data_IF_038071062388
#
_entry.id   IF_038071062388
#
_cell.length_a   1.000
_cell.length_b   1.000
_cell.length_c   1.000
_cell.angle_alpha   90.00
_cell.angle_beta   90.00
_cell.angle_gamma   90.00
#
_symmetry.space_group_name_H-M   'P 1'
#
loop_
_entity.id
_entity.type
_entity.pdbx_description
1 polymer ?
#
# COMPACT_ATOMS: atom_id res chain seq x y z
N UNK A 1 9.58 -3.71 8.92
CA UNK A 1 9.94 -3.14 10.34
C UNK A 1 9.73 -2.71 11.08
N UNK A 2 8.56 -2.22 11.70
CA UNK A 2 8.05 -1.86 12.49
C UNK A 2 7.09 -2.77 13.11
N UNK A 3 6.34 -3.97 12.68
CA UNK A 3 6.00 -5.23 13.46
C UNK A 3 7.28 -5.89 13.86
N UNK A 4 8.51 -5.98 13.44
CA UNK A 4 9.87 -6.42 13.58
C UNK A 4 10.33 -6.05 15.15
N UNK A 5 10.22 -4.54 15.35
CA UNK A 5 10.39 -3.75 16.27
C UNK A 5 9.43 -3.91 17.85
N UNK A 6 8.20 -3.87 17.25
CA UNK A 6 7.14 -4.38 18.62
C UNK A 6 7.07 -5.79 18.88
N UNK A 7 7.76 -6.89 17.63
CA UNK A 7 7.99 -8.67 18.15
C UNK A 7 8.68 -8.64 19.34
N UNK A 8 9.97 -7.59 18.61
CA UNK A 8 11.45 -7.60 19.42
C UNK A 8 10.77 -6.77 21.19
N UNK A 9 10.22 -5.85 21.04
CA UNK A 9 10.19 -5.00 22.18
C UNK A 9 9.29 -6.39 23.51
N UNK A 10 8.18 -6.68 22.54
CA UNK A 10 6.86 -7.81 23.23
C UNK A 10 7.70 -9.11 23.79
N UNK A 11 9.08 -9.60 22.71
CA UNK A 11 9.64 -10.33 23.62
C UNK A 11 10.80 -10.24 24.16
N UNK A 12 10.92 -9.02 24.60
CA UNK A 12 12.10 -8.66 25.65
C UNK A 12 11.38 -8.14 26.88
N UNK A 13 10.25 -7.89 27.32
CA UNK A 13 8.72 -7.44 28.02
C UNK A 13 8.58 -9.46 28.91
N UNK A 14 8.33 -10.01 27.58
CA UNK A 14 7.80 -11.68 27.98
C UNK A 14 8.85 -12.05 29.01
N UNK A 15 10.32 -11.84 28.33
CA UNK A 15 11.50 -12.21 29.14
C UNK A 15 11.73 -11.91 30.59
N UNK A 16 11.31 -10.37 30.96
CA UNK A 16 11.40 -9.85 32.11
C UNK A 16 10.65 -10.06 32.98
N UNK A 17 8.82 -10.10 32.28
CA UNK A 17 8.09 -10.90 33.37
C UNK A 17 8.04 -12.67 33.17
N UNK A 18 8.80 -13.55 32.54
CA UNK A 18 9.24 -14.53 33.07
C UNK A 18 10.37 -14.47 34.17
N UNK A 19 11.40 -14.06 34.10
CA UNK A 19 12.62 -13.64 35.05
C UNK A 19 11.94 -13.24 36.46
N UNK A 20 10.91 -12.00 36.19
CA UNK A 20 10.27 -12.14 37.82
C UNK A 20 8.69 -12.97 38.00
N UNK A 21 8.32 -13.76 37.33
CA UNK A 21 7.79 -15.25 37.32
C UNK A 21 8.43 -16.07 38.45
N UNK A 22 9.93 -16.33 38.11
CA UNK A 22 10.55 -17.32 37.97
C UNK A 22 11.27 -16.96 39.98
N UNK A 23 10.95 -15.59 40.06
CA UNK A 23 11.08 -14.93 41.73
C UNK A 23 10.06 -15.14 42.59
N UNK A 24 8.75 -15.30 42.45
CA UNK A 24 7.41 -15.74 42.48
C UNK A 24 7.28 -17.16 42.94
N UNK A 25 7.87 -17.86 43.62
CA UNK A 25 7.46 -19.34 44.00
C UNK A 25 6.44 -19.47 44.84
N UNK A 26 5.67 -18.43 45.37
CA UNK A 26 4.42 -18.09 46.38
C UNK A 26 3.13 -18.54 45.47
N UNK A 27 2.96 -18.14 43.97
CA UNK A 27 2.39 -18.42 43.44
C UNK A 27 1.29 -19.51 43.28
N UNK A 28 0.11 -19.47 43.02
CA UNK A 28 -0.94 -20.36 42.95
C UNK A 28 -1.07 -21.50 41.79
N UNK A 29 -1.14 -22.29 41.20
CA UNK A 29 -1.21 -23.20 39.70
C UNK A 29 -2.15 -22.28 38.99
N UNK A 30 -3.02 -21.57 39.06
CA UNK A 30 -3.81 -20.73 38.47
C UNK A 30 -3.32 -19.65 38.07
N UNK A 31 -2.73 -18.85 38.89
CA UNK A 31 -1.56 -17.56 38.89
C UNK A 31 -0.62 -17.93 37.60
N UNK A 32 -0.23 -19.32 37.89
CA UNK A 32 1.25 -19.49 36.91
C UNK A 32 0.50 -19.69 35.85
N UNK A 33 -0.55 -20.16 35.56
CA UNK A 33 -1.25 -20.93 34.12
C UNK A 33 -0.77 -19.67 33.21
N UNK A 34 -1.72 -18.22 34.14
CA UNK A 34 -2.23 -17.17 33.18
C UNK A 34 -1.13 -16.30 33.11
N UNK A 35 0.24 -16.27 33.83
CA UNK A 35 1.57 -16.19 33.33
C UNK A 35 1.95 -16.77 32.32
N UNK A 36 2.02 -17.97 32.13
CA UNK A 36 2.62 -18.63 31.09
C UNK A 36 2.07 -18.46 29.61
N UNK A 37 0.23 -18.21 29.93
CA UNK A 37 0.12 -17.75 29.10
C UNK A 37 0.45 -16.39 28.72
N UNK A 38 0.41 -15.24 29.33
CA UNK A 38 0.90 -13.73 29.13
C UNK A 38 2.54 -14.15 28.41
N UNK A 39 3.09 -14.76 28.96
CA UNK A 39 4.65 -15.04 28.45
C UNK A 39 4.57 -15.13 27.16
N UNK A 40 3.46 -16.42 26.82
CA UNK A 40 3.55 -16.97 25.58
C UNK A 40 2.72 -16.66 24.38
N UNK A 41 2.09 -15.73 24.65
CA UNK A 41 1.02 -14.65 23.58
C UNK A 41 2.09 -14.12 22.62
N UNK A 42 2.76 -13.29 22.78
CA UNK A 42 3.75 -12.59 21.87
C UNK A 42 4.23 -13.59 21.04
N UNK A 43 4.98 -14.89 21.40
CA UNK A 43 5.60 -15.80 20.48
C UNK A 43 4.48 -16.36 19.45
N UNK A 44 3.08 -16.77 20.13
CA UNK A 44 1.94 -17.02 19.43
C UNK A 44 1.58 -16.35 18.07
N UNK A 45 1.61 -14.94 18.65
CA UNK A 45 1.04 -14.16 17.36
C UNK A 45 1.96 -14.19 16.48
N UNK A 46 3.64 -14.22 16.79
CA UNK A 46 4.58 -13.97 16.16
C UNK A 46 4.71 -15.45 14.99
N UNK A 47 4.41 -16.49 15.56
CA UNK A 47 4.43 -17.64 14.79
C UNK A 47 2.96 -17.77 13.64
N UNK A 48 1.67 -17.16 14.35
CA UNK A 48 0.57 -17.30 13.60
C UNK A 48 0.80 -16.25 12.18
N UNK A 49 1.38 -15.21 12.43
CA UNK A 49 1.97 -14.19 11.63
C UNK A 49 2.91 -14.74 10.41
N UNK A 50 4.35 -15.47 10.79
CA UNK A 50 4.93 -16.12 10.25
C UNK A 50 4.01 -17.21 8.93
N UNK A 51 2.97 -18.23 9.76
CA UNK A 51 2.41 -19.32 9.16
C UNK A 51 1.14 -18.40 8.35
N UNK A 52 0.59 -17.11 8.46
CA UNK A 52 -0.24 -16.61 7.84
C UNK A 52 0.76 -16.09 6.47
N UNK A 53 1.76 -15.70 6.70
CA UNK A 53 2.57 -14.90 5.58
C UNK A 53 2.24 -15.51 3.95
N UNK A 54 2.67 -16.64 4.30
CA UNK A 54 2.09 -17.28 2.40
C UNK A 54 0.85 -17.27 1.72
N UNK A 55 0.12 -17.34 2.91
CA UNK A 55 -1.40 -17.24 2.75
C UNK A 55 -1.96 -15.85 2.27
N UNK A 56 -1.48 -14.69 2.71
CA UNK A 56 -1.33 -13.75 2.36
C UNK A 56 -0.85 -13.11 1.07
N UNK A 57 0.42 -13.80 0.71
CA UNK A 57 0.99 -13.30 -0.30
C UNK A 57 0.19 -13.90 -1.82
N UNK A 58 -0.47 -15.16 -1.56
CA UNK A 58 -1.14 -15.88 -1.89
C UNK A 58 -2.24 -15.50 -2.52
N UNK A 59 -3.63 -14.63 -1.48
CA UNK A 59 -4.11 -13.85 -1.75
C UNK A 59 -4.15 -12.68 -2.59
N UNK A 60 -3.10 -12.16 -2.12
CA UNK A 60 -2.89 -10.88 -2.73
C UNK A 60 -2.44 -11.10 -4.10
N UNK A 61 -1.65 -11.99 -4.84
CA UNK A 61 -1.51 -11.92 -5.94
C UNK A 61 -2.87 -12.77 -6.59
N UNK A 62 -3.75 -13.22 -6.44
CA UNK A 62 -4.85 -13.39 -6.84
C UNK A 62 -5.70 -11.91 -7.20
N UNK A 63 -5.81 -11.82 -6.32
CA UNK A 63 -6.26 -9.65 -6.62
C UNK A 63 -5.35 -9.29 -7.33
N UNK A 64 -4.43 -9.57 -7.41
CA UNK A 64 -3.90 -8.83 -8.66
C UNK A 64 -3.60 -9.40 -9.62
N UNK A 65 -3.92 -10.76 -9.94
CA UNK A 65 -3.89 -11.41 -11.57
C UNK A 65 -5.45 -10.99 -11.50
N UNK A 66 -6.15 -11.14 -10.70
CA UNK A 66 -7.56 -10.72 -11.23
C UNK A 66 -8.38 -9.31 -11.68
N UNK A 67 -7.05 -8.36 -10.98
CA UNK A 67 -7.34 -6.80 -11.51
C UNK A 67 -6.58 -6.92 -13.02
N UNK A 68 -5.68 -7.47 -13.13
CA UNK A 68 -4.85 -7.53 -14.15
C UNK A 68 -5.83 -7.83 -15.48
N UNK A 69 -6.27 -8.92 -14.96
CA UNK A 69 -7.10 -9.49 -16.08
C UNK A 69 -8.47 -8.65 -16.69
N UNK A 70 -9.14 -7.54 -15.58
CA UNK A 70 -10.23 -6.77 -16.11
C UNK A 70 -9.16 -6.12 -16.69
N UNK A 71 -8.28 -5.15 -16.33
CA UNK A 71 -8.07 -4.13 -17.72
C UNK A 71 -7.30 -4.31 -18.54
N UNK A 72 -6.72 -5.92 -19.12
CA UNK A 72 -6.39 -6.45 -20.43
C UNK A 72 -7.62 -6.33 -21.20
N UNK A 73 -9.25 -6.50 -20.70
CA UNK A 73 -10.31 -6.82 -21.17
C UNK A 73 -10.85 -4.99 -21.91
N UNK A 74 -10.13 -4.04 -21.10
CA UNK A 74 -10.35 -2.77 -21.55
C UNK A 74 -9.63 -2.31 -22.38
N UNK A 75 -9.61 -2.22 -24.00
CA UNK A 75 -9.04 -2.03 -25.06
C UNK A 75 -8.67 -0.29 -25.09
N UNK A 76 -10.09 0.09 -24.64
CA UNK A 76 -9.78 1.73 -24.93
C UNK A 76 -9.70 2.43 -23.50
N UNK A 77 -9.65 1.91 -22.65
CA UNK A 77 -9.19 2.64 -21.36
C UNK A 77 -7.88 2.88 -21.67
N UNK A 78 -8.17 4.99 -21.08
CA UNK A 78 -6.76 5.44 -20.74
C UNK A 78 -6.43 5.56 -19.07
N UNK A 79 -5.37 5.48 -19.14
CA UNK A 79 -5.36 5.41 -17.07
C UNK A 79 -4.40 6.47 -17.01
N UNK A 80 -4.33 7.56 -16.12
CA UNK A 80 -3.98 8.69 -15.76
C UNK A 80 -3.44 8.30 -14.31
N UNK A 81 -2.43 8.18 -13.88
CA UNK A 81 -1.69 8.25 -12.81
C UNK A 81 -1.20 9.54 -12.29
N UNK A 82 -1.87 9.70 -11.20
CA UNK A 82 -1.70 11.13 -10.21
C UNK A 82 -0.61 10.42 -8.88
N UNK A 83 0.67 10.93 -9.13
CA UNK A 83 1.68 11.34 -7.68
C UNK A 83 1.94 12.66 -7.37
N UNK A 84 2.92 12.46 -6.11
CA UNK A 84 3.14 13.61 -5.55
C UNK A 84 3.70 13.50 -3.99
N UNK A 85 3.88 14.98 -3.21
CA UNK A 85 3.74 15.26 -1.65
C UNK A 85 2.66 15.52 -1.59
N UNK A 86 1.89 16.69 -1.88
CA UNK A 86 1.13 17.56 -1.58
C UNK A 86 0.03 17.50 -3.08
N UNK A 87 -1.14 17.36 -3.19
CA UNK A 87 -2.16 17.99 -3.98
C UNK A 87 -2.23 16.70 -5.21
N UNK A 88 -2.38 15.63 -4.65
CA UNK A 88 -2.53 14.81 -5.65
C UNK A 88 -4.17 14.29 -5.64
N UNK A 89 -5.05 14.18 -4.24
CA UNK A 89 -6.55 14.05 -3.84
C UNK A 89 -7.39 15.55 -4.71
N UNK A 90 -6.75 16.41 -4.51
CA UNK A 90 -7.27 17.74 -5.36
C UNK A 90 -7.45 17.66 -6.54
N UNK A 91 -5.99 17.57 -7.51
CA UNK A 91 -6.09 17.23 -8.32
C UNK A 91 -6.70 16.27 -9.29
N UNK A 92 -6.76 15.23 -8.74
CA UNK A 92 -7.64 14.22 -8.63
C UNK A 92 -8.93 14.48 -9.31
N UNK A 93 -9.26 15.13 -8.21
CA UNK A 93 -11.15 15.91 -7.47
C UNK A 93 -11.72 16.54 -8.96
N UNK A 94 -10.47 17.37 -9.30
CA UNK A 94 -10.48 18.42 -10.35
C UNK A 94 -10.31 17.67 -11.67
N UNK A 95 -9.38 16.83 -11.75
CA UNK A 95 -9.18 16.52 -13.25
C UNK A 95 -10.91 15.20 -13.51
N UNK A 96 -11.11 14.35 -12.40
CA UNK A 96 -12.57 13.15 -12.63
C UNK A 96 -13.48 14.62 -13.13
N UNK A 97 -13.98 15.87 -12.08
CA UNK A 97 -15.05 16.57 -12.50
C UNK A 97 -15.01 17.22 -14.00
N UNK A 98 -13.55 17.68 -14.53
CA UNK A 98 -13.69 17.75 -15.77
C UNK A 98 -14.06 17.41 -16.66
N UNK A 99 -13.27 15.56 -16.97
CA UNK A 99 -13.09 14.84 -17.77
C UNK A 99 -14.48 13.97 -17.56
N UNK A 100 -15.36 14.30 -16.48
CA UNK A 100 -16.81 13.17 -16.63
C UNK A 100 -17.70 13.94 -17.31
N UNK A 101 -18.02 15.28 -18.30
CA UNK A 101 -18.57 15.96 -18.64
C UNK A 101 -18.94 15.09 -20.22
N UNK A 102 -17.66 14.36 -20.57
CA UNK A 102 -17.12 13.85 -21.39
C UNK A 102 -16.93 12.60 -21.81
N UNK A 103 -16.67 12.27 -20.64
CA UNK A 103 -16.03 10.42 -20.77
C UNK A 103 -17.00 9.84 -19.58
N UNK A 104 -16.94 8.45 -19.66
CA UNK A 104 -17.18 7.29 -18.18
C UNK A 104 -15.41 7.42 -17.51
N UNK A 105 -15.67 8.06 -16.54
CA UNK A 105 -14.58 8.24 -15.50
C UNK A 105 -14.82 7.20 -14.39
N UNK A 106 -13.59 6.62 -14.22
CA UNK A 106 -13.48 6.05 -12.88
C UNK A 106 -12.43 6.91 -12.41
N UNK A 107 -12.04 6.94 -10.28
CA UNK A 107 -11.10 7.13 -10.33
C UNK A 107 -10.52 6.44 -8.87
N UNK A 108 -10.00 6.37 -8.39
CA UNK A 108 -9.46 5.91 -7.17
C UNK A 108 -10.59 6.78 -5.81
N UNK A 109 -10.93 5.44 -5.34
CA UNK A 109 -12.12 6.85 -4.28
C UNK A 109 -11.21 7.19 -2.81
N UNK A 110 -11.66 7.98 -2.58
CA UNK A 110 -10.95 8.36 -1.05
C UNK A 110 -9.18 8.61 -1.54
N UNK A 111 -8.88 7.85 -0.38
CA UNK A 111 -7.42 8.03 -0.32
C UNK A 111 -6.90 6.74 -0.42
N UNK A 112 -7.27 5.77 -1.52
CA UNK A 112 -7.10 4.35 -1.80
C UNK A 112 -6.15 4.36 -2.90
N UNK A 113 -4.67 4.91 -1.96
CA UNK A 113 -3.02 5.46 -3.45
C UNK A 113 -2.73 4.07 -2.78
N UNK A 114 -2.83 2.89 -2.52
CA UNK A 114 -1.40 1.84 -2.04
C UNK A 114 -1.74 0.49 -3.17
N UNK A 115 -1.11 0.01 -3.23
CA UNK A 115 -1.45 -1.37 -4.27
C UNK A 115 -2.99 -2.01 -4.69
N UNK A 116 -2.87 -2.12 -3.24
CA UNK A 116 -4.65 -2.96 -2.74
C UNK A 116 -5.22 -2.24 -2.86
N UNK A 117 -5.44 -0.49 -2.57
CA UNK A 117 -6.48 0.01 -3.00
C UNK A 117 -6.97 0.02 -4.06
N UNK A 118 -5.74 0.38 -4.86
CA UNK A 118 -5.78 0.55 -6.61
C UNK A 118 -6.84 -1.16 -6.74
N UNK A 119 -5.84 -2.11 -6.94
CA UNK A 119 -6.42 -3.50 -6.96
C UNK A 119 -7.90 -3.87 -6.36
N UNK A 120 -8.63 -2.90 -5.25
CA UNK A 120 -10.00 -3.27 -4.98
C UNK A 120 -10.89 -2.19 -5.40
N UNK A 121 -10.39 -0.90 -6.18
CA UNK A 121 -10.96 -0.57 -7.05
C UNK A 121 -11.35 -0.55 -8.57
N UNK A 122 -10.53 -1.05 -8.81
CA UNK A 122 -10.19 -2.03 -10.16
C UNK A 122 -11.36 -3.19 -9.97
N UNK A 123 -11.36 -4.46 -8.88
CA UNK A 123 -12.33 -5.28 -8.53
C UNK A 123 -13.28 -4.90 -8.22
N UNK A 124 -13.89 -4.08 -7.94
CA UNK A 124 -15.32 -3.36 -7.19
C UNK A 124 -15.96 -2.58 -7.85
N UNK A 125 -15.41 -1.90 -8.58
CA UNK A 125 -16.05 -0.52 -9.58
C UNK A 125 -15.63 -0.77 -10.43
N UNK A 126 -14.48 -0.86 -11.41
CA UNK A 126 -14.32 -0.77 -12.70
C UNK A 126 -15.58 -1.34 -13.43
N UNK A 127 -16.10 -0.89 -14.56
CA UNK A 127 -16.85 -1.18 -15.70
C UNK A 127 -16.29 -1.79 -17.20
N UNK A 128 -16.97 -2.16 -17.77
CA UNK A 128 -16.53 -2.34 -19.61
C UNK A 128 -16.83 -0.96 -20.18
N UNK A 129 -17.45 0.09 -19.60
CA UNK A 129 -17.85 1.89 -19.99
C UNK A 129 -17.33 2.20 -19.95
N UNK A 130 -16.05 1.75 -18.75
CA UNK A 130 -15.63 3.55 -18.07
C UNK A 130 -13.95 3.57 -19.51
N UNK A 131 -14.01 4.88 -19.87
CA UNK A 131 -13.46 5.14 -20.92
C UNK A 131 -11.74 5.34 -20.39
N UNK A 132 -11.76 6.13 -18.90
CA UNK A 132 -10.44 7.14 -18.37
C UNK A 132 -10.50 6.21 -16.70
N UNK A 133 -9.34 5.68 -16.35
CA UNK A 133 -9.73 5.53 -15.03
C UNK A 133 -7.90 6.36 -14.29
N UNK A 134 -8.53 7.13 -13.63
CA UNK A 134 -7.55 8.10 -12.33
C UNK A 134 -7.34 7.22 -11.24
N UNK A 135 -5.99 7.08 -11.62
CA UNK A 135 -5.53 5.99 -10.33
C UNK A 135 -4.45 7.17 -9.37
N UNK A 136 -4.66 7.56 -8.38
CA UNK A 136 -3.74 8.19 -7.19
C UNK A 136 -2.68 7.26 -7.09
N UNK A 137 -1.66 7.80 -6.72
CA UNK A 137 -0.57 6.41 -6.15
C UNK A 137 0.46 7.11 -5.43
N UNK A 138 0.14 6.54 -3.72
CA UNK A 138 0.82 7.11 -2.50
C UNK A 138 1.74 5.57 -2.64
N UNK A 139 3.48 6.85 -2.12
CA UNK A 139 4.32 5.46 -1.92
C UNK A 139 5.07 6.15 -0.22
N UNK A 140 5.17 5.55 0.15
CA UNK A 140 6.16 5.21 1.02
C UNK A 140 7.46 4.85 1.78
N UNK A 141 7.86 3.73 0.54
CA UNK A 141 9.22 3.55 0.11
C UNK A 141 9.00 3.78 -1.59
N UNK A 142 10.65 3.29 -1.92
CA UNK A 142 10.81 2.96 -3.46
C UNK A 142 10.12 1.86 -3.93
N UNK A 143 10.00 1.83 -5.16
CA UNK A 143 8.98 1.07 -6.19
C UNK A 143 7.88 0.89 -5.20
N UNK A 144 7.14 1.48 -4.43
CA UNK A 144 5.69 1.59 -4.16
C UNK A 144 4.61 1.90 -5.77
N UNK A 145 5.57 2.97 -6.55
CA UNK A 145 4.66 3.87 -7.56
C UNK A 145 5.02 2.57 -8.30
N UNK A 146 5.97 2.15 -8.50
CA UNK A 146 6.54 1.32 -9.65
C UNK A 146 5.42 -0.03 -9.72
N UNK A 147 5.17 -0.41 -8.43
CA UNK A 147 4.34 -1.66 -8.52
C UNK A 147 3.02 -1.26 -8.55
N UNK A 148 2.61 -0.15 -8.80
CA UNK A 148 1.13 -0.06 -9.30
C UNK A 148 1.18 0.63 -10.64
N UNK A 149 2.42 0.87 -11.50
CA UNK A 149 2.45 1.55 -12.29
C UNK A 149 2.34 -0.25 -13.18
N UNK A 150 3.23 -1.09 -12.84
CA UNK A 150 3.17 -2.32 -13.27
C UNK A 150 1.52 -3.35 -13.72
N UNK A 151 1.26 -2.49 -12.41
CA UNK A 151 -0.69 -3.27 -12.84
C UNK A 151 -1.39 -2.33 -13.67
N UNK A 152 -1.55 -0.83 -13.48
CA UNK A 152 -2.14 -0.05 -14.45
C UNK A 152 -2.21 0.11 -15.68
N UNK A 153 -1.05 -0.43 -16.14
CA UNK A 153 -0.38 0.37 -16.95
C UNK A 153 -0.48 2.26 -17.55
N UNK A 154 0.06 3.26 -17.07
CA UNK A 154 -0.46 4.19 -16.95
C UNK A 154 -0.01 5.08 -18.54
N UNK A 155 -1.08 5.89 -18.96
CA UNK A 155 -0.58 6.57 -20.61
C UNK A 155 -0.11 7.51 -20.05
N UNK A 156 -0.71 8.00 -19.23
CA UNK A 156 -0.74 9.87 -18.83
C UNK A 156 0.01 9.47 -17.45
N UNK A 157 0.87 10.65 -17.01
CA UNK A 157 1.65 10.67 -15.61
C UNK A 157 1.46 12.18 -14.99
N UNK A 158 0.60 12.35 -14.00
CA UNK A 158 1.12 13.38 -13.46
C UNK A 158 2.15 13.94 -12.37
N UNK A 159 2.49 14.27 -12.07
CA UNK A 159 3.35 14.61 -10.55
C UNK A 159 3.26 16.03 -10.33
N UNK A 160 2.38 15.93 -9.36
CA UNK A 160 1.74 17.28 -8.65
C UNK A 160 2.93 18.03 -8.06
N UNK A 161 3.32 17.87 -6.98
CA UNK A 161 4.61 18.40 -6.08
C UNK A 161 5.30 17.46 -5.42
N UNK A 162 6.69 17.60 -5.41
CA UNK A 162 7.77 17.06 -4.68
C UNK A 162 8.19 17.73 -3.55
N UNK A 163 8.45 17.21 -2.11
CA UNK A 163 8.36 18.18 -0.81
C UNK A 163 8.77 17.24 0.28
N UNK A 164 8.95 17.46 1.16
CA UNK A 164 9.81 16.46 2.13
C UNK A 164 8.15 15.99 2.71
N UNK A 165 8.28 14.36 2.30
CA UNK A 165 7.09 14.12 3.07
C UNK A 165 7.69 12.72 2.72
N UNK A 166 7.39 11.99 4.33
CA UNK A 166 7.52 10.58 4.75
C UNK A 166 9.28 10.36 4.77
N UNK A 167 9.85 11.39 5.20
CA UNK A 167 11.48 11.66 5.31
C UNK A 167 11.73 10.79 6.11
N UNK A 168 11.38 10.15 7.06
CA UNK A 168 11.42 8.81 7.85
C UNK A 168 11.60 7.33 7.61
N UNK A 169 11.02 7.59 6.00
CA UNK A 169 10.82 6.28 5.19
C UNK A 169 11.85 6.20 3.82
N UNK A 170 11.59 7.27 3.41
CA UNK A 170 12.33 7.94 2.37
C UNK A 170 14.41 7.76 2.76
N UNK A 171 14.25 8.66 4.01
CA UNK A 171 15.64 8.81 4.34
C UNK A 171 16.31 10.03 3.76
N UNK A 172 16.15 10.27 2.27
CA UNK A 172 16.21 12.00 1.60
C UNK A 172 15.29 12.33 0.86
N UNK A 173 15.51 13.43 0.41
CA UNK A 173 14.53 14.12 -0.23
C UNK A 173 14.72 13.61 -2.02
N UNK A 174 16.08 13.03 -2.08
CA UNK A 174 16.19 12.15 -3.19
C UNK A 174 15.80 11.03 -3.77
N UNK A 175 15.88 10.47 -2.34
CA UNK A 175 14.36 8.68 -2.53
C UNK A 175 12.98 9.51 -3.03
N UNK A 176 12.73 10.39 -1.96
CA UNK A 176 10.88 11.07 -2.58
C UNK A 176 11.05 11.28 -4.00
N UNK A 177 12.11 12.03 -4.39
CA UNK A 177 12.06 12.78 -5.63
C UNK A 177 12.27 11.43 -6.71
N UNK A 178 12.75 10.54 -6.63
CA UNK A 178 13.02 9.10 -7.53
C UNK A 178 12.18 8.41 -7.46
N UNK A 179 11.17 8.35 -6.06
CA UNK A 179 10.19 7.42 -6.16
C UNK A 179 8.64 8.43 -6.75
N UNK A 180 8.56 9.08 -6.60
CA UNK A 180 7.64 9.97 -7.67
C UNK A 180 8.27 9.67 -9.38
N UNK A 181 9.14 9.85 -9.59
CA UNK A 181 9.51 9.95 -10.89
C UNK A 181 9.11 8.35 -11.31
N UNK A 182 9.60 7.20 -10.96
CA UNK A 182 8.96 6.04 -11.44
C UNK A 182 7.66 6.15 -11.90
N UNK A 183 6.92 6.78 -11.84
CA UNK A 183 5.45 7.15 -12.58
C UNK A 183 6.26 7.59 -14.32
N UNK A 184 6.92 8.92 -14.25
CA UNK A 184 7.06 8.93 -15.52
C UNK A 184 8.01 7.92 -16.16
N UNK A 185 9.32 6.79 -15.46
CA UNK A 185 9.51 6.24 -16.15
C UNK A 185 8.74 4.79 -16.50
N UNK A 186 7.80 4.85 -16.27
CA UNK A 186 6.78 3.80 -16.52
C UNK A 186 5.79 4.18 -17.74
N UNK A 187 6.07 5.15 -18.20
CA UNK A 187 4.88 5.68 -19.15
C UNK A 187 5.43 5.09 -20.65
N UNK A 188 5.34 4.55 -21.66
CA UNK A 188 4.91 4.37 -22.80
C UNK A 188 5.54 5.47 -23.29
N UNK A 189 6.78 5.33 -24.67
CA UNK A 189 7.37 6.10 -25.44
C UNK A 189 6.44 7.35 -26.21
N UNK A 190 4.61 7.22 -26.22
CA UNK A 190 4.12 7.77 -26.85
C UNK A 190 3.23 8.18 -25.49
N UNK A 191 3.66 8.11 -24.28
CA UNK A 191 2.66 8.37 -22.90
C UNK A 191 2.84 10.18 -22.77
N UNK A 192 2.45 10.71 -21.96
CA UNK A 192 2.50 12.14 -21.25
C UNK A 192 2.72 12.14 -20.03
N UNK A 193 3.90 13.20 -20.07
CA UNK A 193 3.91 13.23 -18.63
C UNK A 193 3.77 14.63 -18.02
N UNK A 194 2.93 15.50 -17.19
CA UNK A 194 2.85 16.62 -16.97
C UNK A 194 3.38 16.92 -14.83
N UNK A 195 4.44 17.70 -15.40
CA UNK A 195 4.85 17.57 -14.18
C UNK A 195 5.54 19.38 -13.66
N UNK A 196 4.96 19.41 -12.16
CA UNK A 196 4.61 20.80 -11.64
C UNK A 196 6.05 20.69 -10.93
#
# INVERSE_FOLDING_TARGET
KRATRLYIAALSLSLLVAGLAAGLTTLSNGSRALLAIAILAPYFMMTANIIMQPVEKRINRKYYDEAKQILSQMQDLTVIGITGSYGKTSTKHYLYRILCERYNVLMTPGSFNTPMGVIRTIREQMKPYHNIFICEMGAKQIGDIKEICDLVAPQIGIITAVGEQHLESFKTIGNVQRTKFELVDALPGSGLAVIN
#
